data_IF_978278433084
#
_entry.id   IF_978278433084
#
_cell.length_a   1.000
_cell.length_b   1.000
_cell.length_c   1.000
_cell.angle_alpha   90.00
_cell.angle_beta   90.00
_cell.angle_gamma   90.00
#
_symmetry.space_group_name_H-M   'P 1'
#
loop_
_entity.id
_entity.type
_entity.pdbx_description
1 polymer ?
#
# COMPACT_ATOMS: atom_id res chain seq x y z
N UNK A 1 -35.82 -18.06 3.80
CA UNK A 1 -34.99 -18.26 2.24
C UNK A 1 -34.13 -16.69 1.63
N UNK A 2 -35.32 -15.82 2.24
CA UNK A 2 -34.23 -14.26 1.87
C UNK A 2 -33.15 -14.17 2.91
N UNK A 3 -32.75 -14.75 4.18
CA UNK A 3 -32.13 -14.43 5.12
C UNK A 3 -30.46 -15.24 4.84
N UNK A 4 -30.38 -16.47 3.96
CA UNK A 4 -29.58 -17.02 3.78
C UNK A 4 -28.59 -17.06 2.56
N UNK A 5 -29.47 -16.43 1.33
CA UNK A 5 -28.52 -15.83 0.36
C UNK A 5 -27.70 -14.54 0.48
N UNK A 6 -28.25 -13.62 1.47
CA UNK A 6 -27.66 -12.52 1.91
C UNK A 6 -26.67 -12.64 2.73
N UNK A 7 -26.40 -13.85 3.51
CA UNK A 7 -25.49 -14.26 4.46
C UNK A 7 -24.49 -14.76 3.52
N UNK A 8 -24.96 -15.55 2.59
CA UNK A 8 -23.46 -16.05 1.34
C UNK A 8 -22.91 -14.67 1.00
N UNK A 9 -23.93 -14.12 0.51
CA UNK A 9 -23.52 -12.62 -0.28
C UNK A 9 -22.43 -11.77 0.54
N UNK A 10 -22.69 -11.91 1.66
CA UNK A 10 -21.72 -10.99 2.70
C UNK A 10 -20.56 -11.30 3.12
N UNK A 11 -20.81 -12.67 3.15
CA UNK A 11 -19.42 -13.65 3.06
C UNK A 11 -18.73 -14.04 2.62
N UNK A 12 -19.31 -14.36 0.79
CA UNK A 12 -18.31 -13.74 -0.50
C UNK A 12 -17.51 -12.32 -0.53
N UNK A 13 -18.43 -11.31 0.14
CA UNK A 13 -17.60 -10.16 -0.11
C UNK A 13 -16.61 -9.99 1.05
N UNK A 14 -16.48 -10.54 2.30
CA UNK A 14 -15.74 -10.39 2.77
C UNK A 14 -14.38 -11.15 2.90
N UNK A 15 -15.04 -12.44 2.47
CA UNK A 15 -13.93 -13.54 2.26
C UNK A 15 -12.79 -12.69 0.77
N UNK A 16 -13.39 -11.88 -0.08
CA UNK A 16 -12.71 -11.26 -0.83
C UNK A 16 -11.98 -10.19 -0.37
N UNK A 17 -12.54 -9.21 0.11
CA UNK A 17 -12.09 -8.09 1.32
C UNK A 17 -10.61 -8.70 2.09
N UNK A 18 -11.10 -9.43 2.75
CA UNK A 18 -10.27 -10.17 3.42
C UNK A 18 -8.75 -11.17 2.92
N UNK A 19 -8.95 -11.64 1.59
CA UNK A 19 -7.97 -11.86 0.64
C UNK A 19 -7.37 -10.44 0.20
N UNK A 20 -7.69 -9.42 -0.11
CA UNK A 20 -7.09 -8.19 -0.81
C UNK A 20 -6.37 -7.81 0.52
N UNK A 21 -6.45 -7.80 1.64
CA UNK A 21 -5.93 -7.49 2.48
C UNK A 21 -4.87 -8.11 3.20
N UNK A 22 -5.18 -9.12 3.04
CA UNK A 22 -3.96 -10.77 3.36
C UNK A 22 -3.27 -10.07 2.47
N UNK A 23 -3.12 -10.12 0.86
CA UNK A 23 -2.37 -10.09 0.23
C UNK A 23 -1.82 -8.95 -0.11
N UNK A 24 -2.21 -7.57 0.33
CA UNK A 24 -1.96 -6.53 0.45
C UNK A 24 -0.38 -6.24 1.36
N UNK A 25 -1.14 -6.95 2.47
CA UNK A 25 0.17 -6.36 3.54
C UNK A 25 1.27 -7.57 2.97
N UNK A 26 1.32 -8.86 2.58
CA UNK A 26 2.12 -9.63 1.71
C UNK A 26 3.04 -8.92 1.02
N UNK A 27 2.07 -7.95 -0.12
CA UNK A 27 3.19 -6.98 -0.98
C UNK A 27 3.79 -5.79 -0.33
N UNK A 28 3.40 -5.60 0.68
CA UNK A 28 4.08 -4.41 1.39
C UNK A 28 5.56 -5.41 1.79
N UNK A 29 5.83 -6.31 2.57
CA UNK A 29 7.08 -6.97 3.05
C UNK A 29 7.68 -7.95 1.98
N UNK A 30 6.94 -8.00 0.77
CA UNK A 30 7.41 -8.48 -0.57
C UNK A 30 8.32 -7.89 -1.36
N UNK A 31 7.55 -6.41 -1.57
CA UNK A 31 8.29 -5.23 -2.23
C UNK A 31 9.64 -4.55 -1.53
N UNK A 32 9.90 -5.05 0.03
CA UNK A 32 10.59 -4.05 0.55
C UNK A 32 9.82 -2.89 0.99
N UNK A 33 9.04 -2.31 0.97
CA UNK A 33 8.00 -1.03 1.36
C UNK A 33 8.13 -0.65 2.70
N UNK A 34 8.20 -1.59 3.78
CA UNK A 34 8.32 -1.81 5.01
C UNK A 34 9.65 -1.30 5.16
N UNK A 35 9.21 -0.18 5.98
CA UNK A 35 10.36 0.61 6.68
C UNK A 35 10.44 0.56 8.18
N UNK A 36 9.38 1.32 8.95
CA UNK A 36 9.13 1.19 10.23
C UNK A 36 7.59 0.15 10.92
N UNK A 37 7.33 -0.64 9.41
CA UNK A 37 5.87 -1.18 9.46
C UNK A 37 4.97 0.04 9.30
N UNK A 38 4.88 1.01 9.72
CA UNK A 38 4.24 1.98 10.19
C UNK A 38 3.10 1.66 8.52
N UNK A 39 3.21 1.62 7.29
CA UNK A 39 2.26 1.40 6.53
C UNK A 39 1.50 -0.40 6.95
N UNK A 40 2.30 -0.91 7.30
CA UNK A 40 1.91 -2.27 7.64
C UNK A 40 0.60 -1.83 9.00
N UNK A 41 1.01 -1.25 9.87
CA UNK A 41 -0.04 -0.81 10.98
C UNK A 41 -0.67 -0.42 10.62
N UNK A 42 -0.81 0.66 9.90
CA UNK A 42 -1.94 1.67 8.97
C UNK A 42 -3.37 1.09 8.61
N UNK A 43 -2.88 -0.03 8.01
CA UNK A 43 -4.01 -0.96 7.16
C UNK A 43 -5.03 -1.32 7.76
N UNK A 44 -6.17 -1.46 7.80
CA UNK A 44 -7.37 -1.47 8.51
C UNK A 44 -8.53 -2.14 7.65
N UNK A 45 -9.12 -3.43 7.94
CA UNK A 45 -10.43 -4.08 7.39
C UNK A 45 -11.23 -3.95 7.81
N UNK A 46 -12.57 -3.22 7.48
CA UNK A 46 -13.74 -3.10 8.11
C UNK A 46 -15.02 -3.55 7.50
N UNK A 47 -16.49 -3.86 7.92
CA UNK A 47 -17.14 -4.05 6.87
C UNK A 47 -18.52 -2.76 7.92
N UNK A 48 -19.14 -2.18 7.01
CA UNK A 48 -19.52 -0.84 7.02
C UNK A 48 -20.81 -0.94 6.45
N UNK A 49 -22.03 -1.62 6.33
CA UNK A 49 -23.31 -2.31 5.87
C UNK A 49 -22.97 -3.64 5.13
N UNK A 50 -23.24 -2.90 4.36
CA UNK A 50 -23.20 -4.15 2.80
C UNK A 50 -21.47 -4.34 2.19
N UNK A 51 -21.13 -3.12 2.36
CA UNK A 51 -19.16 -2.87 2.00
C UNK A 51 -18.55 -3.56 3.02
N UNK A 52 -17.52 -3.98 2.56
CA UNK A 52 -16.15 -4.32 3.01
C UNK A 52 -15.13 -3.29 2.51
N UNK A 53 -14.48 -2.23 3.48
CA UNK A 53 -13.69 -0.83 3.35
C UNK A 53 -12.29 -1.97 3.74
N UNK A 54 -11.40 -1.38 2.64
CA UNK A 54 -10.06 -1.74 3.25
C UNK A 54 -9.47 -0.23 2.90
N UNK A 55 -8.63 0.17 3.81
CA UNK A 55 -7.52 1.57 4.28
C UNK A 55 -6.55 1.25 4.34
N UNK A 56 -5.45 2.23 4.00
CA UNK A 56 -4.32 2.72 4.65
C UNK A 56 -4.43 4.02 5.32
N UNK A 57 -4.20 4.20 6.63
CA UNK A 57 -4.21 5.71 6.87
C UNK A 57 -2.71 6.59 6.89
N UNK A 58 -1.82 5.79 6.93
CA UNK A 58 -0.73 6.29 6.38
C UNK A 58 -0.43 7.48 5.41
N UNK A 59 0.20 8.35 6.01
CA UNK A 59 -0.74 9.72 5.05
C UNK A 59 0.26 9.27 3.43
N UNK A 60 1.56 9.09 3.12
CA UNK A 60 2.23 8.64 2.30
C UNK A 60 1.67 7.23 1.19
N UNK A 61 0.98 6.69 2.15
CA UNK A 61 0.41 5.16 1.39
C UNK A 61 -0.01 5.62 0.18
N UNK A 62 -0.69 6.48 -0.85
CA UNK A 62 -1.16 6.36 -1.73
C UNK A 62 0.34 6.57 -2.73
N UNK A 63 1.28 7.53 -2.35
CA UNK A 63 2.23 8.41 -3.10
C UNK A 63 2.71 6.92 -3.39
N UNK A 64 3.38 5.68 -2.24
CA UNK A 64 3.71 4.80 -2.73
C UNK A 64 3.21 3.47 -3.24
N UNK A 65 1.53 3.31 -3.27
CA UNK A 65 1.11 2.40 -4.60
C UNK A 65 1.22 2.86 -5.69
N UNK A 66 0.75 4.37 -6.31
CA UNK A 66 1.00 5.18 -7.29
C UNK A 66 1.84 5.56 -7.96
N UNK A 67 3.27 5.90 -6.20
CA UNK A 67 4.50 6.88 -7.11
C UNK A 67 3.95 8.19 -7.40
N UNK A 68 4.51 9.11 -7.41
CA UNK A 68 4.34 10.66 -7.56
C UNK A 68 4.60 11.76 -8.58
N UNK A 69 4.30 12.35 -9.23
CA UNK A 69 4.64 13.30 -10.08
C UNK A 69 6.03 13.91 -9.41
N UNK A 70 7.16 14.44 -10.35
CA UNK A 70 8.10 15.56 -9.82
C UNK A 70 7.81 16.78 -8.94
N UNK A 71 8.24 16.15 -7.58
CA UNK A 71 7.87 17.84 -6.67
C UNK A 71 9.10 17.63 -5.88
N UNK A 72 9.14 19.09 -5.34
CA UNK A 72 9.74 19.33 -4.39
C UNK A 72 10.05 18.53 -3.11
N UNK A 73 11.04 18.24 -2.37
CA UNK A 73 11.40 17.42 -1.45
C UNK A 73 12.00 18.08 -0.63
N UNK A 74 12.05 18.47 0.63
CA UNK A 74 13.40 18.44 1.92
C UNK A 74 13.76 17.40 2.14
N UNK A 75 15.37 17.58 1.48
CA UNK A 75 16.47 16.00 1.97
C UNK A 75 16.26 16.23 3.47
N UNK A 76 16.19 17.34 4.70
CA UNK A 76 15.70 16.91 5.92
C UNK A 76 14.82 15.61 6.25
N UNK A 77 13.30 15.72 5.65
CA UNK A 77 12.70 15.04 5.76
C UNK A 77 13.10 13.56 5.45
N UNK A 78 14.45 13.02 4.35
CA UNK A 78 14.60 11.80 4.22
C UNK A 78 15.60 11.70 5.12
N UNK A 79 16.31 12.27 5.99
CA UNK A 79 17.84 12.01 6.33
C UNK A 79 17.25 10.47 7.53
N UNK A 80 16.19 10.59 8.23
CA UNK A 80 16.05 9.18 9.17
C UNK A 80 15.42 8.08 8.28
N UNK A 81 14.82 8.16 7.07
CA UNK A 81 14.68 6.92 6.06
C UNK A 81 15.61 6.49 5.63
N UNK A 82 16.50 7.39 5.12
CA UNK A 82 17.91 7.25 4.18
C UNK A 82 18.70 6.07 5.49
N UNK A 83 18.50 6.83 6.83
CA UNK A 83 19.45 6.05 8.02
C UNK A 83 18.84 4.67 7.99
N UNK A 84 17.90 4.47 7.98
CA UNK A 84 17.28 2.87 8.46
C UNK A 84 17.54 2.35 6.98
N UNK A 85 16.98 2.87 6.35
CA UNK A 85 17.20 2.09 4.44
C UNK A 85 18.23 1.80 3.92
N UNK A 86 19.13 2.50 3.82
CA UNK A 86 20.00 2.32 3.07
C UNK A 86 21.59 2.12 3.96
N UNK A 87 21.22 2.11 5.29
CA UNK A 87 22.28 1.77 6.06
C UNK A 87 23.74 2.31 5.95
N UNK A 88 23.43 3.61 5.43
CA UNK A 88 24.82 4.11 5.25
C UNK A 88 25.70 4.89 6.10
N UNK A 89 27.07 4.97 6.22
CA UNK A 89 27.71 5.90 7.52
C UNK A 89 26.71 7.19 7.70
N UNK A 90 27.07 7.57 9.12
CA UNK A 90 26.36 8.95 9.18
C UNK A 90 26.44 10.02 8.66
N UNK A 91 27.85 10.04 8.04
CA UNK A 91 28.77 11.12 7.42
C UNK A 91 27.81 11.22 5.90
N UNK A 92 27.48 10.52 5.41
CA UNK A 92 26.93 10.23 4.26
C UNK A 92 25.35 10.26 4.16
N UNK A 93 24.67 10.52 5.05
CA UNK A 93 23.56 10.42 5.56
C UNK A 93 22.89 11.78 4.26
N UNK A 94 23.15 13.32 5.40
CA UNK A 94 22.78 14.28 4.30
C UNK A 94 23.24 14.14 2.69
N UNK A 95 24.28 13.38 2.45
CA UNK A 95 24.26 13.62 0.87
C UNK A 95 23.67 12.84 0.33
N UNK A 96 23.20 11.57 1.04
CA UNK A 96 22.15 10.80 0.47
C UNK A 96 20.96 10.96 0.37
N UNK A 97 20.28 11.63 1.16
CA UNK A 97 19.12 12.32 1.30
C UNK A 97 18.68 13.60 0.28
N UNK A 98 20.34 14.41 -0.12
CA UNK A 98 20.24 15.22 -1.04
C UNK A 98 19.97 14.64 -2.01
N UNK A 99 20.95 13.90 -2.80
CA UNK A 99 20.95 12.95 -4.02
C UNK A 99 19.41 12.37 -4.22
N UNK A 100 18.33 11.65 -3.27
CA UNK A 100 17.08 11.31 -3.48
C UNK A 100 16.18 12.65 -3.63
N UNK A 101 16.56 13.42 -2.99
CA UNK A 101 15.34 14.70 -3.22
C UNK A 101 15.23 14.93 -4.30
N UNK A 102 16.90 15.09 -5.04
CA UNK A 102 17.19 15.79 -6.67
C UNK A 102 16.48 14.73 -7.43
N UNK A 103 16.66 13.54 -7.31
CA UNK A 103 16.21 12.40 -8.28
C UNK A 103 14.66 12.66 -7.73
N UNK A 104 13.73 12.62 -6.66
CA UNK A 104 12.66 13.03 -7.01
C UNK A 104 12.18 14.14 -7.54
N UNK A 105 12.65 15.34 -7.39
CA UNK A 105 12.01 16.74 -7.72
C UNK A 105 12.18 16.58 -9.50
N UNK A 106 13.34 15.74 -9.61
CA UNK A 106 13.74 15.28 -11.00
C UNK A 106 12.84 14.83 -11.65
N UNK A 107 12.06 13.84 -11.36
CA UNK A 107 11.82 12.19 -11.61
C UNK A 107 10.51 11.65 -11.10
N UNK A 108 10.14 12.58 -10.04
CA UNK A 108 8.91 11.85 -9.11
C UNK A 108 9.22 10.48 -8.32
N UNK A 109 8.43 10.20 -8.36
CA UNK A 109 8.57 8.15 -7.59
C UNK A 109 8.06 7.17 -8.17
N UNK A 110 8.66 5.99 -8.45
CA UNK A 110 7.80 4.81 -9.69
C UNK A 110 6.93 4.06 -8.46
N UNK A 111 6.08 3.92 -9.21
CA UNK A 111 4.81 3.15 -7.97
C UNK A 111 5.10 1.59 -7.44
N UNK A 112 5.23 1.20 -6.56
CA UNK A 112 4.83 0.39 -5.75
C UNK A 112 3.89 -0.24 -5.24
N UNK A 113 3.07 -1.02 -6.23
CA UNK A 113 1.67 -0.99 -6.24
C UNK A 113 0.84 -2.30 -5.58
N UNK A 114 1.24 -2.09 -4.62
CA UNK A 114 0.67 -3.34 -3.00
C UNK A 114 -0.49 -3.70 -3.05
N UNK A 115 -1.58 -2.63 -3.17
CA UNK A 115 -2.78 -2.35 -3.19
C UNK A 115 -3.26 -3.05 -4.52
N UNK A 116 -2.48 -2.19 -5.21
CA UNK A 116 -3.53 -2.82 -7.07
C UNK A 116 -3.20 -3.85 -7.57
N UNK A 117 -2.16 -4.64 -7.17
CA UNK A 117 -1.52 -5.88 -7.46
C UNK A 117 -2.42 -6.64 -6.40
N UNK A 118 -2.85 -6.57 -5.33
CA UNK A 118 -3.78 -7.28 -4.70
C UNK A 118 -4.95 -7.30 -4.90
N UNK A 119 -5.74 -6.13 -5.74
CA UNK A 119 -7.03 -6.17 -6.23
C UNK A 119 -6.78 -7.25 -7.60
N UNK A 120 -5.85 -7.07 -8.16
CA UNK A 120 -5.78 -7.39 -9.36
C UNK A 120 -5.98 -8.80 -9.16
N UNK A 121 -5.04 -9.27 -8.47
CA UNK A 121 -5.39 -10.95 -8.19
C UNK A 121 -6.25 -11.06 -7.82
N UNK A 122 -6.80 -10.75 -6.74
CA UNK A 122 -8.07 -11.32 -5.91
C UNK A 122 -9.49 -11.25 -7.30
N UNK A 123 -9.56 -9.96 -8.28
CA UNK A 123 -10.38 -10.39 -9.40
C UNK A 123 -10.19 -11.56 -10.28
N UNK A 124 -8.85 -12.03 -10.47
CA UNK A 124 -8.93 -13.08 -11.04
C UNK A 124 -9.17 -13.95 -10.62
N UNK A 125 -8.85 -14.66 -8.71
CA UNK A 125 -9.27 -15.54 -8.02
C UNK A 125 -10.69 -15.37 -8.06
N UNK A 126 -11.56 -14.19 -8.25
CA UNK A 126 -13.17 -14.24 -8.01
C UNK A 126 -14.01 -13.99 -9.03
N UNK A 127 -13.23 -14.12 -10.32
CA UNK A 127 -13.88 -13.95 -11.60
C UNK A 127 -15.21 -14.72 -12.10
N UNK A 128 -15.74 -16.06 -11.14
CA UNK A 128 -16.80 -16.36 -11.62
C UNK A 128 -17.35 -16.23 -10.53
N UNK A 129 -17.07 -15.27 -9.23
CA UNK A 129 -18.06 -15.27 -7.85
C UNK A 129 -19.13 -13.87 -7.99
N UNK A 130 -17.78 -12.74 -8.47
CA UNK A 130 -18.40 -11.49 -8.38
C UNK A 130 -18.25 -10.81 -9.98
N UNK A 131 -19.06 -10.07 -10.20
CA UNK A 131 -19.09 -9.36 -11.51
C UNK A 131 -18.50 -8.21 -11.13
N UNK A 132 -17.39 -7.64 -11.81
CA UNK A 132 -16.56 -6.86 -11.83
C UNK A 132 -17.16 -5.67 -13.24
N UNK A 133 -18.16 -5.42 -13.53
CA UNK A 133 -18.15 -4.73 -14.33
C UNK A 133 -18.95 -3.35 -14.15
#
# INVERSE_FOLDING_TARGET
MVDDTSKIGRAIVRDFGDFIFTRSQDNIVSMGISDTGALLISGDIRDEGEKTIIEYTAPYAAAVNDGTDKHFVDPEELLGWVKRKLGVPEEDVQKRAGEIADKIAKFGTKPQPFMDAAISVAKEKYKGHLDFT
#
